data_IF_155428237165
#
_entry.id   IF_155428237165
#
_cell.length_a   1.000
_cell.length_b   1.000
_cell.length_c   1.000
_cell.angle_alpha   90.00
_cell.angle_beta   90.00
_cell.angle_gamma   90.00
#
_symmetry.space_group_name_H-M   'P 1'
#
loop_
_entity.id
_entity.type
_entity.pdbx_description
1 polymer ?
#
# COMPACT_ATOMS: atom_id res chain seq x y z
N UNK A 1 -0.57 -17.85 33.59
CA UNK A 1 -0.29 -16.72 32.92
C UNK A 1 0.77 -16.45 31.54
N UNK A 2 0.16 -16.22 30.51
CA UNK A 2 0.75 -16.11 29.48
C UNK A 2 2.58 -15.64 29.46
N UNK A 3 3.43 -16.07 28.84
CA UNK A 3 4.51 -15.42 29.39
C UNK A 3 4.75 -14.20 27.75
N UNK A 4 3.90 -14.18 27.02
CA UNK A 4 3.73 -12.92 25.73
C UNK A 4 2.99 -11.79 26.02
N UNK A 5 3.08 -11.46 27.47
CA UNK A 5 2.59 -10.13 28.00
C UNK A 5 3.99 -9.19 28.86
N UNK A 6 4.66 -9.09 27.97
CA UNK A 6 6.04 -8.58 27.73
C UNK A 6 5.30 -7.15 27.39
N UNK A 7 5.45 -5.96 28.15
CA UNK A 7 5.57 -4.80 27.86
C UNK A 7 5.11 -3.54 26.78
N UNK A 8 4.27 -2.73 27.26
CA UNK A 8 4.10 -1.81 27.18
C UNK A 8 4.77 -1.42 26.12
N UNK A 9 3.90 -1.48 24.55
CA UNK A 9 4.45 -0.91 23.07
C UNK A 9 4.66 1.14 23.17
N UNK A 10 5.60 1.14 23.56
CA UNK A 10 6.43 2.81 23.32
C UNK A 10 5.89 2.94 22.41
N UNK A 11 4.85 3.05 22.30
CA UNK A 11 4.75 4.16 20.71
C UNK A 11 5.74 5.25 20.24
N UNK A 12 5.96 4.66 18.93
CA UNK A 12 7.27 5.31 18.68
C UNK A 12 7.01 6.54 17.87
N UNK A 13 5.95 7.51 18.88
CA UNK A 13 5.97 8.54 18.57
C UNK A 13 6.97 9.65 18.38
N UNK A 14 8.31 9.25 17.57
CA UNK A 14 9.45 9.86 17.02
C UNK A 14 8.70 10.90 16.56
N UNK A 15 8.40 12.01 17.11
CA UNK A 15 9.07 13.53 17.03
C UNK A 15 8.68 14.16 15.16
N UNK A 16 8.08 13.33 14.31
CA UNK A 16 7.79 13.94 12.97
C UNK A 16 7.13 15.22 13.30
N UNK A 17 7.81 16.59 13.49
CA UNK A 17 7.43 17.68 13.65
C UNK A 17 6.51 17.68 12.24
N UNK A 18 5.25 17.72 12.66
CA UNK A 18 4.13 17.59 11.67
C UNK A 18 4.21 18.71 10.78
N UNK A 19 4.37 18.70 9.54
CA UNK A 19 4.68 19.31 7.95
C UNK A 19 2.67 20.17 8.33
N UNK A 20 2.96 21.24 8.07
CA UNK A 20 1.23 22.06 8.36
C UNK A 20 0.77 21.24 7.36
N UNK A 21 -0.85 20.54 7.37
CA UNK A 21 -1.25 20.06 6.68
C UNK A 21 -1.95 20.79 5.58
N UNK A 22 -1.35 20.55 4.12
CA UNK A 22 -2.26 21.53 3.40
C UNK A 22 -3.74 21.95 3.29
N UNK A 23 -3.98 23.09 2.56
CA UNK A 23 -5.20 23.37 2.48
C UNK A 23 -6.36 22.06 1.87
N UNK A 24 -5.69 22.26 0.23
CA UNK A 24 -6.52 20.57 0.03
C UNK A 24 -6.74 19.81 0.61
N UNK A 25 -5.90 19.32 1.76
CA UNK A 25 -5.97 17.88 2.42
C UNK A 25 -6.98 17.89 3.68
N UNK A 26 -8.09 19.30 3.86
CA UNK A 26 -8.67 19.51 4.82
C UNK A 26 -10.08 19.87 4.91
N UNK A 27 -11.00 19.53 5.13
CA UNK A 27 -12.37 19.34 5.82
C UNK A 27 -12.89 19.46 4.34
N UNK A 28 -14.05 20.36 4.03
CA UNK A 28 -14.47 20.72 2.22
C UNK A 28 -14.26 20.68 1.38
N UNK A 29 -12.65 21.17 1.32
CA UNK A 29 -11.84 20.77 0.27
C UNK A 29 -11.39 19.30 -0.17
N UNK A 30 -11.48 18.91 0.85
CA UNK A 30 -10.78 17.03 0.69
C UNK A 30 -12.09 16.73 0.25
N UNK A 31 -13.30 16.92 0.64
CA UNK A 31 -14.51 16.01 0.27
C UNK A 31 -15.08 16.16 -0.92
N UNK A 32 -15.02 17.31 -1.50
CA UNK A 32 -14.79 17.66 -2.61
C UNK A 32 -14.32 17.23 -3.31
N UNK A 33 -12.98 16.80 -3.50
CA UNK A 33 -11.91 16.51 -3.78
C UNK A 33 -12.58 14.29 -4.05
N UNK A 34 -12.55 14.03 -2.74
CA UNK A 34 -13.00 12.99 -2.70
C UNK A 34 -14.02 12.57 -3.97
N UNK A 35 -15.11 13.47 -3.45
CA UNK A 35 -16.54 12.68 -4.57
C UNK A 35 -16.17 12.96 -6.11
N UNK A 36 -15.25 13.52 -5.95
CA UNK A 36 -14.64 13.68 -7.85
C UNK A 36 -14.02 12.71 -8.22
N UNK A 37 -12.87 12.05 -6.93
CA UNK A 37 -12.23 11.19 -7.44
C UNK A 37 -12.86 9.79 -7.80
N UNK A 38 -14.27 9.33 -7.27
CA UNK A 38 -15.02 8.58 -6.72
C UNK A 38 -16.04 8.01 -8.08
N UNK A 39 -15.54 8.76 -9.30
CA UNK A 39 -15.67 8.12 -10.89
C UNK A 39 -14.76 8.09 -11.57
N UNK A 40 -13.23 8.13 -11.22
CA UNK A 40 -11.92 8.24 -12.31
C UNK A 40 -11.48 6.98 -11.68
N UNK A 41 -11.22 6.64 -12.95
CA UNK A 41 -10.68 5.05 -13.28
C UNK A 41 -9.38 5.10 -12.83
N UNK A 42 -8.77 4.43 -11.71
CA UNK A 42 -7.13 4.39 -11.45
C UNK A 42 -6.35 4.14 -12.29
N UNK A 43 -7.04 2.79 -13.20
CA UNK A 43 -5.88 1.92 -14.48
C UNK A 43 -5.51 3.16 -15.24
N UNK A 44 -6.17 3.91 -15.36
CA UNK A 44 -6.15 5.04 -16.35
C UNK A 44 -4.88 6.19 -15.89
N UNK A 45 -4.67 6.47 -14.79
CA UNK A 45 -3.81 6.84 -13.88
C UNK A 45 -2.42 5.98 -13.59
N UNK A 46 -3.02 5.10 -13.09
CA UNK A 46 -1.59 4.05 -12.29
C UNK A 46 -1.41 2.92 -13.45
N UNK A 47 -0.64 3.72 -14.32
CA UNK A 47 -0.10 2.46 -15.85
C UNK A 47 0.54 1.79 -15.03
N UNK A 48 1.37 1.65 -14.11
CA UNK A 48 2.22 0.45 -13.32
C UNK A 48 1.81 -0.73 -12.58
N UNK A 49 1.59 -1.33 -13.26
CA UNK A 49 1.11 -2.54 -12.49
C UNK A 49 2.21 -3.69 -11.80
N UNK A 50 2.92 -2.92 -10.98
CA UNK A 50 4.34 -3.57 -10.06
C UNK A 50 3.26 -4.03 -8.98
N UNK A 51 2.93 -5.69 -9.51
CA UNK A 51 2.22 -6.45 -8.30
C UNK A 51 3.04 -6.84 -7.21
N UNK A 52 4.48 -6.60 -7.39
CA UNK A 52 5.83 -7.03 -6.77
C UNK A 52 6.33 -6.13 -6.14
N UNK A 53 7.05 -5.86 -4.99
CA UNK A 53 8.54 -5.09 -4.55
C UNK A 53 10.08 -5.62 -4.55
N UNK A 54 10.74 -4.92 -5.32
CA UNK A 54 12.42 -5.47 -5.60
C UNK A 54 12.66 -5.22 -4.25
N UNK A 55 12.82 -6.29 -2.96
CA UNK A 55 13.43 -5.99 -2.12
C UNK A 55 15.14 -5.80 -2.23
N UNK A 56 15.34 -6.30 -3.10
CA UNK A 56 16.90 -6.22 -3.37
C UNK A 56 17.38 -4.98 -3.83
N UNK A 57 16.75 -4.11 -4.80
CA UNK A 57 16.79 -3.13 -4.99
C UNK A 57 16.16 -1.89 -3.92
N UNK A 58 15.71 -2.43 -3.10
CA UNK A 58 14.41 -1.26 -2.48
C UNK A 58 15.77 -0.62 -0.94
N UNK A 59 16.72 -2.11 -0.80
CA UNK A 59 17.47 -2.07 0.14
C UNK A 59 19.03 -2.22 -0.18
N UNK A 60 19.31 -1.84 -1.58
CA UNK A 60 20.52 -1.84 -1.91
C UNK A 60 21.37 -0.73 -1.39
N UNK A 61 22.43 -1.25 -1.11
CA UNK A 61 23.35 -0.45 0.10
C UNK A 61 24.57 -0.56 -1.19
N UNK A 62 24.98 0.34 -2.28
CA UNK A 62 26.27 1.16 -2.73
C UNK A 62 27.24 1.17 -1.87
N UNK A 63 27.98 -0.47 -2.15
CA UNK A 63 29.48 -0.78 -1.48
C UNK A 63 29.06 -1.67 -0.17
N UNK A 64 28.36 -2.18 -0.07
CA UNK A 64 27.73 -3.12 0.82
C UNK A 64 26.74 -4.73 0.29
N UNK A 65 27.58 -5.56 0.49
CA UNK A 65 26.56 -6.79 0.14
C UNK A 65 25.67 -7.13 0.68
N UNK A 66 24.49 -7.20 0.01
CA UNK A 66 22.70 -8.05 1.07
C UNK A 66 23.18 -8.50 1.94
N UNK A 67 23.06 -8.65 3.47
CA UNK A 67 23.47 -9.38 4.46
C UNK A 67 22.01 -10.67 4.27
N UNK A 68 21.43 -10.70 3.38
CA UNK A 68 19.82 -11.36 3.80
C UNK A 68 19.40 -11.37 2.62
N UNK A 69 19.20 -13.07 2.57
CA UNK A 69 17.93 -13.64 0.99
C UNK A 69 16.80 -13.11 1.49
N UNK A 70 16.77 -12.20 0.61
CA UNK A 70 15.16 -11.80 0.61
C UNK A 70 13.98 -12.40 -0.91
N UNK A 71 14.68 -13.87 -0.99
CA UNK A 71 13.85 -14.39 -2.13
C UNK A 71 13.18 -15.53 -1.24
N UNK A 72 13.41 -16.25 -0.05
CA UNK A 72 13.32 -16.98 0.66
C UNK A 72 11.72 -16.67 1.30
N UNK A 73 10.60 -17.02 0.90
CA UNK A 73 9.42 -16.91 1.59
C UNK A 73 8.82 -18.68 1.84
N UNK A 74 7.88 -18.11 3.15
CA UNK A 74 6.96 -19.47 3.56
C UNK A 74 5.91 -18.94 2.98
N UNK A 75 4.57 -20.15 3.54
CA UNK A 75 3.38 -19.76 3.13
C UNK A 75 2.61 -18.56 3.30
N UNK A 76 3.15 -17.43 4.07
CA UNK A 76 3.08 -16.63 3.71
C UNK A 76 3.15 -15.50 2.43
N UNK A 77 3.97 -16.16 1.85
CA UNK A 77 4.09 -15.75 0.55
C UNK A 77 2.95 -15.94 -0.72
N UNK A 78 2.39 -16.83 -0.18
CA UNK A 78 1.32 -17.46 -1.61
C UNK A 78 -0.11 -16.95 -1.45
N UNK A 79 -0.15 -15.70 -2.11
CA UNK A 79 -1.42 -15.42 -2.15
C UNK A 79 -2.08 -15.68 -3.73
N UNK A 80 -1.97 -16.66 -3.81
CA UNK A 80 -2.76 -17.24 -5.22
C UNK A 80 -4.46 -17.36 -5.09
N UNK A 81 -4.98 -17.59 -3.99
CA UNK A 81 -6.02 -17.68 -3.88
C UNK A 81 -6.85 -16.39 -3.95
N UNK A 82 -5.95 -15.39 -3.61
CA UNK A 82 -6.99 -14.02 -3.34
C UNK A 82 -6.88 -12.61 -3.87
N UNK A 83 -6.23 -13.17 -5.27
CA UNK A 83 -6.06 -12.28 -6.24
C UNK A 83 -7.60 -12.18 -7.13
N UNK A 84 -7.94 -10.38 -7.14
CA UNK A 84 -8.93 -10.39 -8.10
C UNK A 84 -9.00 -11.05 -9.25
N UNK A 85 -10.33 -11.78 -9.73
CA UNK A 85 -10.33 -12.52 -10.95
C UNK A 85 -10.68 -11.82 -12.13
N UNK A 86 -10.84 -12.36 -13.19
CA UNK A 86 -11.36 -11.48 -14.23
C UNK A 86 -12.39 -11.25 -14.05
N UNK A 87 -13.37 -12.04 -13.36
CA UNK A 87 -14.81 -11.52 -13.78
C UNK A 87 -15.28 -10.96 -12.48
N UNK A 88 -14.28 -10.69 -11.45
CA UNK A 88 -14.10 -9.62 -10.93
C UNK A 88 -14.06 -8.13 -11.05
N UNK A 89 -12.99 -8.21 -11.53
CA UNK A 89 -12.39 -7.05 -12.17
C UNK A 89 -12.89 -6.33 -13.47
N UNK A 90 -13.81 -7.30 -14.19
CA UNK A 90 -15.16 -6.80 -15.51
C UNK A 90 -15.87 -6.10 -14.75
N UNK A 91 -16.64 -6.72 -13.86
CA UNK A 91 -17.83 -6.53 -13.10
C UNK A 91 -17.65 -5.47 -12.12
N UNK A 92 -16.37 -5.22 -11.72
CA UNK A 92 -16.07 -3.54 -10.97
C UNK A 92 -15.90 -2.44 -11.98
N UNK A 93 -15.62 -2.87 -13.43
CA UNK A 93 -15.38 -1.75 -14.15
C UNK A 93 -16.70 -1.46 -14.81
N UNK A 94 -17.68 -2.27 -15.16
CA UNK A 94 -19.04 -1.57 -15.42
C UNK A 94 -20.12 -1.25 -14.48
N UNK A 95 -19.70 -1.94 -12.78
CA UNK A 95 -20.39 -0.85 -11.86
C UNK A 95 -20.06 0.58 -12.07
N UNK A 96 -19.00 0.65 -12.38
CA UNK A 96 -18.12 2.25 -11.96
C UNK A 96 -18.43 2.89 -13.02
N UNK A 97 -18.75 2.30 -14.55
CA UNK A 97 -18.80 3.06 -15.82
C UNK A 97 -17.62 2.78 -16.41
N UNK A 98 -16.74 2.70 -16.14
CA UNK A 98 -15.33 2.42 -16.79
C UNK A 98 -14.98 1.37 -18.20
N UNK A 99 -16.49 0.79 -18.27
CA UNK A 99 -16.70 -0.03 -19.62
C UNK A 99 -17.81 -0.20 -19.96
#
# INVERSE_FOLDING_TARGET
>A
MSPYRGEEEASDEEQHQGKPIPAWARGGKLRAQLQAQMRTDPDAIFSNHLKTCPLDQVFAHPGKPSSSDFSRRSSSGNWAADQATLKEELQYKRTMGFL
#
